data_IF_119594197888
#
_entry.id   IF_119594197888
#
_cell.length_a   1.000
_cell.length_b   1.000
_cell.length_c   1.000
_cell.angle_alpha   90.00
_cell.angle_beta   90.00
_cell.angle_gamma   90.00
#
_symmetry.space_group_name_H-M   'P 1'
#
loop_
_entity.id
_entity.type
_entity.pdbx_description
1 polymer ?
#
# COMPACT_ATOMS: atom_id res chain seq x y z
N UNK A 1 0.74 3.52 -19.80
CA UNK A 1 0.04 2.59 -18.70
C UNK A 1 -1.40 2.96 -18.62
N UNK A 2 -2.66 2.09 -18.94
CA UNK A 2 -4.13 3.41 -18.55
C UNK A 2 -4.27 3.07 -16.74
N UNK A 3 -4.50 4.20 -16.25
CA UNK A 3 -4.86 4.20 -14.87
C UNK A 3 -6.02 2.98 -14.63
N UNK A 4 -7.16 2.48 -14.81
CA UNK A 4 -7.62 1.74 -14.68
C UNK A 4 -6.73 0.17 -14.60
N UNK A 5 -5.78 -0.03 -15.50
CA UNK A 5 -4.92 -1.04 -15.51
C UNK A 5 -4.01 -1.24 -13.95
N UNK A 6 -3.55 -0.23 -14.14
CA UNK A 6 -2.86 0.10 -12.20
C UNK A 6 -3.98 -0.05 -11.37
N UNK A 7 -4.96 0.55 -11.47
CA UNK A 7 -5.93 0.48 -10.17
C UNK A 7 -6.28 -0.97 -9.92
N UNK A 8 -6.76 -1.74 -10.62
CA UNK A 8 -7.01 -3.23 -11.01
C UNK A 8 -5.99 -3.93 -10.19
N UNK A 9 -4.62 -3.47 -10.75
CA UNK A 9 -3.23 -4.48 -10.28
C UNK A 9 -3.40 -4.19 -8.92
N UNK A 10 -3.38 -3.06 -8.53
CA UNK A 10 -3.31 -2.54 -7.39
C UNK A 10 -3.83 -2.95 -6.15
N UNK A 11 -5.38 -2.81 -6.52
CA UNK A 11 -6.59 -3.75 -5.38
C UNK A 11 -6.05 -5.15 -5.42
N UNK A 12 -5.56 -5.52 -6.51
CA UNK A 12 -6.14 -7.39 -6.50
C UNK A 12 -4.52 -7.79 -5.70
N UNK A 13 -3.29 -6.82 -5.58
CA UNK A 13 -2.37 -6.86 -4.71
C UNK A 13 -2.48 -6.64 -3.08
N UNK A 14 -3.16 -5.58 -2.88
CA UNK A 14 -3.54 -4.92 -2.12
C UNK A 14 -4.30 -5.69 -1.14
N UNK A 15 -5.58 -6.50 -1.90
CA UNK A 15 -6.51 -7.20 -0.97
C UNK A 15 -5.73 -8.27 -0.42
N UNK A 16 -4.96 -9.10 -0.79
CA UNK A 16 -4.04 -9.77 -0.53
C UNK A 16 -3.40 -9.83 0.76
N UNK A 17 -2.51 -8.32 1.26
CA UNK A 17 -2.00 -7.60 2.25
C UNK A 17 -3.08 -7.12 3.30
N UNK A 18 -4.13 -6.66 2.79
CA UNK A 18 -5.50 -6.64 3.91
C UNK A 18 -5.86 -7.48 4.66
N UNK A 19 -6.18 -8.79 3.57
CA UNK A 19 -6.48 -10.02 4.15
C UNK A 19 -5.79 -10.80 5.52
N UNK A 20 -4.25 -10.53 5.08
CA UNK A 20 -2.94 -11.02 5.58
C UNK A 20 -2.72 -10.28 7.47
N UNK A 21 -3.41 -9.20 7.02
CA UNK A 21 -2.98 -7.94 7.93
C UNK A 21 -4.19 -7.40 8.78
N UNK A 22 -5.51 -7.89 8.69
CA UNK A 22 -6.75 -7.40 9.19
C UNK A 22 -6.61 -7.70 10.42
N UNK A 23 -6.33 -9.09 11.06
CA UNK A 23 -6.49 -9.59 12.44
C UNK A 23 -5.75 -8.57 13.35
N UNK A 24 -3.95 -8.16 12.57
CA UNK A 24 -3.19 -7.77 13.68
C UNK A 24 -3.62 -6.24 13.88
N UNK A 25 -4.16 -5.34 12.78
CA UNK A 25 -4.32 -3.71 12.39
C UNK A 25 -5.50 -3.78 13.14
N UNK A 26 -6.56 -4.62 13.24
CA UNK A 26 -7.84 -4.81 13.89
C UNK A 26 -7.63 -4.39 15.68
N UNK A 27 -6.77 -5.32 15.79
CA UNK A 27 -6.03 -5.36 17.19
C UNK A 27 -5.84 -3.89 17.55
N UNK A 28 -4.75 -3.28 17.10
CA UNK A 28 -4.24 -1.93 17.83
C UNK A 28 -5.24 -0.85 16.75
N UNK A 29 -6.32 -1.08 16.34
CA UNK A 29 -7.50 -0.03 15.84
C UNK A 29 -5.93 1.26 14.92
N UNK A 30 -5.92 0.30 14.33
CA UNK A 30 -4.95 0.04 13.06
C UNK A 30 -5.43 0.24 11.43
N UNK A 31 -6.46 -0.16 11.51
CA UNK A 31 -7.25 -1.35 10.20
C UNK A 31 -7.35 -0.02 9.62
N UNK A 32 -8.61 0.77 9.97
CA UNK A 32 -8.92 2.01 9.43
C UNK A 32 -7.97 2.62 8.62
N UNK A 33 -6.44 3.05 9.59
CA UNK A 33 -5.71 4.00 9.29
C UNK A 33 -4.73 3.21 8.18
N UNK A 34 -4.73 2.13 8.00
CA UNK A 34 -4.14 1.14 7.13
C UNK A 34 -4.81 1.19 5.62
N UNK A 35 -6.36 1.15 5.75
CA UNK A 35 -6.53 1.05 4.17
C UNK A 35 -6.97 2.32 3.97
N UNK A 36 -6.86 3.62 4.70
CA UNK A 36 -6.83 4.94 4.29
C UNK A 36 -5.52 5.31 3.73
N UNK A 37 -4.24 4.91 4.27
CA UNK A 37 -3.08 4.81 3.66
C UNK A 37 -2.78 4.15 2.13
N UNK A 38 -3.55 3.10 2.05
CA UNK A 38 -3.58 2.27 1.07
C UNK A 38 -4.16 3.34 -0.47
N UNK A 39 -5.25 3.76 -0.08
CA UNK A 39 -5.69 4.26 -0.57
C UNK A 39 -5.32 5.84 -1.21
N UNK A 40 -4.41 6.64 -0.18
CA UNK A 40 -3.95 7.66 -0.50
C UNK A 40 -2.75 7.25 -1.76
N UNK A 41 -2.11 6.20 -1.37
CA UNK A 41 -0.65 5.43 -2.34
C UNK A 41 -1.44 5.47 -3.40
N UNK A 42 -2.47 4.73 -4.23
CA UNK A 42 -3.12 4.62 -4.86
C UNK A 42 -3.66 5.97 -6.06
N UNK A 43 -4.01 7.04 -4.99
CA UNK A 43 -4.48 8.38 -5.74
C UNK A 43 -2.93 8.95 -6.02
N UNK A 44 -2.04 9.29 -5.14
CA UNK A 44 -0.84 9.48 -5.39
C UNK A 44 -0.06 9.04 -6.95
N UNK A 45 0.16 7.37 -6.85
CA UNK A 45 0.20 6.63 -7.98
C UNK A 45 -0.50 7.39 -9.44
N UNK A 46 -1.64 7.20 -9.83
CA UNK A 46 -2.53 7.14 -10.84
C UNK A 46 -2.32 9.09 -10.62
N UNK A 47 -2.10 9.69 -10.32
CA UNK A 47 -2.33 11.48 -10.59
C UNK A 47 -0.26 11.72 -10.72
N UNK A 48 0.45 10.96 -10.60
CA UNK A 48 1.70 11.22 -10.43
C UNK A 48 2.28 11.47 -11.84
N UNK A 49 2.92 12.08 -12.55
CA UNK A 49 3.78 12.06 -13.97
C UNK A 49 4.66 11.25 -13.52
N UNK A 50 6.15 10.97 -12.39
CA UNK A 50 7.61 10.35 -12.90
C UNK A 50 7.14 9.40 -12.26
N UNK A 51 5.65 8.92 -11.78
CA UNK A 51 5.69 7.25 -11.44
C UNK A 51 5.35 6.61 -12.69
N UNK A 52 4.37 7.24 -13.28
CA UNK A 52 4.34 6.66 -14.76
C UNK A 52 5.30 6.55 -16.13
N UNK A 53 6.79 7.45 -15.66
CA UNK A 53 7.50 7.08 -16.47
C UNK A 53 8.75 5.95 -15.79
N UNK A 54 8.86 6.12 -14.06
CA UNK A 54 9.02 4.77 -13.65
C UNK A 54 8.91 3.30 -13.96
N UNK A 55 7.75 3.47 -13.97
CA UNK A 55 6.78 2.02 -13.71
C UNK A 55 7.19 1.67 -15.49
N UNK A 56 7.14 2.70 -16.91
CA UNK A 56 7.43 2.47 -17.53
C UNK A 56 8.91 2.15 -18.21
N UNK A 57 10.05 2.70 -17.40
CA UNK A 57 10.94 2.09 -17.52
C UNK A 57 11.66 0.75 -16.67
N UNK A 58 11.40 0.46 -15.76
CA UNK A 58 11.21 -0.42 -15.30
C UNK A 58 10.78 -1.89 -15.72
N UNK A 59 9.62 -1.77 -16.42
CA UNK A 59 8.75 -2.49 -17.09
C UNK A 59 7.97 -3.36 -16.45
N UNK A 60 7.64 -3.26 -15.12
CA UNK A 60 7.18 -4.27 -13.94
C UNK A 60 6.46 -3.63 -12.90
N UNK A 61 5.14 -3.55 -13.50
CA UNK A 61 4.01 -2.56 -12.40
C UNK A 61 3.73 -3.66 -11.46
N UNK A 62 3.78 -4.70 -11.13
CA UNK A 62 3.50 -5.73 -10.27
C UNK A 62 4.74 -5.44 -9.22
N UNK A 63 5.96 -5.19 -9.56
CA UNK A 63 6.98 -5.12 -8.41
C UNK A 63 7.03 -3.78 -7.83
N UNK A 64 6.42 -3.25 -8.70
CA UNK A 64 6.06 -1.18 -7.99
C UNK A 64 5.15 -1.09 -6.76
N UNK A 65 4.05 -2.15 -7.45
CA UNK A 65 2.91 -1.77 -6.67
C UNK A 65 3.62 -2.82 -4.87
N UNK A 66 4.14 -3.78 -5.31
CA UNK A 66 4.45 -4.93 -4.17
C UNK A 66 5.21 -3.89 -3.23
N UNK A 67 6.28 -2.91 -3.73
CA UNK A 67 7.05 -2.02 -3.05
C UNK A 67 6.14 -1.01 -2.23
N UNK A 68 5.09 -0.63 -2.71
CA UNK A 68 4.05 0.81 -2.09
C UNK A 68 3.15 -0.07 -1.57
N UNK A 69 3.27 -1.41 -1.15
CA UNK A 69 2.48 -1.61 -0.28
C UNK A 69 2.83 -2.24 0.96
N UNK A 70 4.21 -2.97 0.69
CA UNK A 70 5.34 -3.18 2.12
C UNK A 70 5.77 -1.54 2.52
N UNK A 71 5.91 -0.99 1.87
CA UNK A 71 6.07 0.76 2.45
C UNK A 71 4.93 1.20 3.77
N UNK A 72 3.28 0.87 3.29
CA UNK A 72 2.45 0.82 3.81
C UNK A 72 2.37 0.18 5.15
N UNK A 73 2.32 -1.23 5.11
CA UNK A 73 2.73 -2.02 5.82
C UNK A 73 3.87 -1.50 6.75
N UNK A 74 4.97 -1.70 6.29
CA UNK A 74 5.90 -0.69 7.26
C UNK A 74 5.75 0.28 8.21
N UNK A 75 5.18 1.46 7.27
CA UNK A 75 4.40 2.44 8.16
C UNK A 75 3.37 2.23 9.44
N UNK A 76 2.36 1.16 9.15
CA UNK A 76 1.70 0.52 9.81
C UNK A 76 2.45 0.03 11.34
N UNK A 77 3.50 -1.10 10.89
CA UNK A 77 3.43 -2.02 12.05
C UNK A 77 4.86 -1.13 12.55
N UNK A 78 5.47 -0.26 12.16
CA UNK A 78 6.35 1.07 12.90
C UNK A 78 5.42 1.31 14.10
N UNK A 79 3.81 1.60 13.72
CA UNK A 79 3.18 2.47 14.54
C UNK A 79 2.73 1.30 15.78
N UNK A 80 2.48 -0.21 14.95
CA UNK A 80 2.02 -0.91 16.35
C UNK A 80 3.55 -0.99 17.10
N UNK A 81 4.44 -1.14 16.47
CA UNK A 81 6.04 -1.20 17.23
C UNK A 81 6.03 -0.25 18.40
N UNK A 82 5.80 1.04 18.17
CA UNK A 82 5.46 2.18 19.58
C UNK A 82 5.02 1.95 20.35
N UNK A 83 3.46 1.18 19.81
CA UNK A 83 2.20 1.18 20.80
C UNK A 83 2.82 -0.01 21.68
N UNK A 84 3.65 -0.86 21.53
CA UNK A 84 4.13 -2.18 22.23
C UNK A 84 5.09 -1.78 23.16
N UNK A 85 5.91 -1.01 22.56
CA UNK A 85 7.26 -0.29 23.22
C UNK A 85 7.15 0.68 24.49
N UNK A 86 5.75 1.39 24.45
CA UNK A 86 5.39 2.37 25.38
C UNK A 86 4.28 1.77 25.86
N UNK A 87 3.77 0.65 25.65
CA UNK A 87 3.24 -0.26 26.72
C UNK A 87 3.55 -1.12 27.70
#
# INVERSE_FOLDING_TARGET
MKKRVIKKQFNKIAKKSIKENSYLYKKYGLYDRFIEELNLYLDFILNAKCVKEEIHFQGNIKLFINNCIEDTEDFIDNKILNIMIHD
#
